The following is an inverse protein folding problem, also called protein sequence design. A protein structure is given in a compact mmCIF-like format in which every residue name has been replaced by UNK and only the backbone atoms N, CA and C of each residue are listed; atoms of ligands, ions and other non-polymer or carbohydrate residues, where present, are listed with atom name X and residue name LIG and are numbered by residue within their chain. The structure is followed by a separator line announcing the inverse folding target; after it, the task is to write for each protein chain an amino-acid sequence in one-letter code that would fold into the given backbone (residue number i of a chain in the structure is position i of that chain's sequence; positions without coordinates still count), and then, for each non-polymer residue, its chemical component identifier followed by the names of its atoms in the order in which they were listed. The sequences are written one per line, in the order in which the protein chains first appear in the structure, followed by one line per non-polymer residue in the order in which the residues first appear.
data_IF_860215993445
#
_entry.id   IF_860215993445
#
_cell.length_a   1.000
_cell.length_b   1.000
_cell.length_c   1.000
_cell.angle_alpha   90.00
_cell.angle_beta   90.00
_cell.angle_gamma   90.00
#
_symmetry.space_group_name_H-M   'P 1'
#
loop_
_entity.id
_entity.type
_entity.pdbx_description
1 polymer ?
#
# COMPACT_ATOMS: atom_id res chain seq x y z
N UNK A 1 7.74 13.41 -14.38
CA UNK A 1 7.03 11.98 -14.49
C UNK A 1 5.89 12.35 -14.14
N UNK A 2 4.85 12.27 -14.29
CA UNK A 2 3.10 11.93 -14.27
C UNK A 2 2.55 11.28 -13.24
N UNK A 3 1.88 11.94 -12.09
CA UNK A 3 1.17 11.06 -11.11
C UNK A 3 0.55 10.63 -11.66
N UNK A 4 -0.10 8.85 -11.09
CA UNK A 4 -0.73 7.82 -11.41
C UNK A 4 -2.13 8.16 -11.37
N UNK A 5 -2.91 7.89 -12.31
CA UNK A 5 -4.22 7.68 -12.09
C UNK A 5 -5.05 6.85 -10.99
N UNK A 6 -6.51 6.94 -10.52
CA UNK A 6 -6.80 6.17 -9.76
C UNK A 6 -7.23 4.44 -10.71
N UNK A 7 -7.33 4.96 -12.45
CA UNK A 7 -7.41 3.58 -13.29
C UNK A 7 -6.14 2.78 -13.15
N UNK A 8 -5.12 3.68 -13.38
CA UNK A 8 -3.73 3.03 -13.09
C UNK A 8 -3.41 2.31 -12.05
N UNK A 9 -3.97 3.33 -10.24
CA UNK A 9 -3.79 1.96 -9.47
C UNK A 9 -4.69 0.53 -8.98
N UNK A 10 -5.97 0.90 -9.81
CA UNK A 10 -6.55 -0.22 -9.94
C UNK A 10 -6.08 -1.65 -10.84
N UNK A 11 -5.75 -1.22 -12.16
CA UNK A 11 -5.05 -1.61 -13.01
C UNK A 11 -3.76 -2.62 -12.41
N UNK A 12 -3.07 -1.62 -11.61
CA UNK A 12 -1.57 -2.30 -11.54
C UNK A 12 -1.92 -3.31 -9.97
N UNK A 13 -2.94 -2.90 -9.08
CA UNK A 13 -3.78 -3.83 -8.72
C UNK A 13 -4.00 -5.33 -9.12
N UNK A 14 -4.78 -5.20 -9.90
CA UNK A 14 -5.95 -6.34 -10.80
C UNK A 14 -4.57 -6.94 -11.48
N UNK A 15 -3.40 -6.69 -11.79
CA UNK A 15 -2.58 -7.20 -12.97
C UNK A 15 -0.90 -7.58 -12.06
N UNK A 16 -0.74 -7.35 -11.35
CA UNK A 16 -0.02 -7.73 -10.08
C UNK A 16 0.07 -8.94 -9.75
N UNK A 17 -1.34 -9.51 -9.31
CA UNK A 17 -1.58 -10.48 -8.85
C UNK A 17 -1.27 -10.76 -7.75
N UNK A 18 -1.28 -9.84 -6.54
CA UNK A 18 -0.85 -9.67 -5.55
C UNK A 18 -2.11 -9.93 -4.70
N UNK A 19 -2.37 -10.61 -3.89
CA UNK A 19 -3.35 -11.09 -2.47
C UNK A 19 -2.73 -9.76 -1.24
N UNK A 20 -3.91 -9.30 -0.94
CA UNK A 20 -4.20 -8.69 0.41
C UNK A 20 -4.31 -9.59 1.64
N UNK A 21 -3.71 -9.30 2.39
CA UNK A 21 -3.16 -10.00 3.78
C UNK A 21 -3.09 -9.23 5.37
N UNK A 22 -3.58 -9.92 5.82
CA UNK A 22 -3.98 -9.17 7.19
C UNK A 22 -2.90 -9.39 8.43
N UNK A 23 -2.25 -8.87 8.71
CA UNK A 23 -1.18 -9.49 10.08
C UNK A 23 -1.26 -8.20 11.55
N UNK A 24 -0.84 -8.82 12.26
CA UNK A 24 -0.45 -8.43 14.01
C UNK A 24 0.44 -6.97 13.48
N UNK A 25 0.80 -5.69 13.65
CA UNK A 25 1.61 -5.10 13.34
C UNK A 25 3.07 -5.90 13.63
N UNK A 26 3.20 -6.26 14.90
CA UNK A 26 4.66 -6.85 15.37
C UNK A 26 4.78 -8.08 14.38
N UNK A 27 4.00 -8.51 13.45
CA UNK A 27 4.49 -9.27 12.39
C UNK A 27 4.89 -8.48 11.16
N UNK A 28 4.41 -7.23 11.03
CA UNK A 28 4.75 -6.94 9.44
C UNK A 28 6.11 -5.89 9.99
N UNK A 29 6.36 -5.72 11.32
CA UNK A 29 7.68 -4.92 11.47
C UNK A 29 8.44 -6.06 11.89
N UNK A 30 8.15 -7.38 12.36
CA UNK A 30 9.77 -8.49 12.01
C UNK A 30 9.53 -9.07 10.48
N UNK A 31 8.58 -8.92 9.57
CA UNK A 31 8.69 -8.94 8.39
C UNK A 31 9.32 -7.96 7.36
N UNK A 32 9.19 -6.64 7.81
CA UNK A 32 10.47 -5.89 7.60
C UNK A 32 11.48 -5.79 7.87
N UNK A 33 11.73 -6.08 9.26
CA UNK A 33 13.17 -6.29 9.46
C UNK A 33 14.07 -7.78 9.00
N UNK A 34 13.31 -8.74 8.58
CA UNK A 34 14.49 -10.12 8.03
C UNK A 34 13.98 -9.76 6.36
N UNK A 35 13.28 -8.84 6.29
CA UNK A 35 13.02 -8.19 4.31
C UNK A 35 14.87 -8.08 4.13
N UNK A 36 15.18 -8.41 3.02
CA UNK A 36 16.52 -8.31 2.61
C UNK A 36 16.41 -6.94 2.37
N UNK A 37 17.62 -5.82 2.06
CA UNK A 37 18.10 -4.49 2.64
C UNK A 37 17.68 -3.60 1.46
N UNK A 38 17.14 -4.27 0.38
CA UNK A 38 16.83 -3.77 -1.18
C UNK A 38 15.47 -3.89 -1.43
N UNK A 39 14.58 -4.24 -0.34
CA UNK A 39 12.69 -4.16 -0.15
C UNK A 39 13.11 -3.07 1.02
N UNK A 40 12.73 -1.56 0.18
CA UNK A 40 12.64 -0.29 0.97
C UNK A 40 12.01 -0.41 2.32
N UNK A 41 13.17 -0.09 3.32
CA UNK A 41 12.98 0.05 4.70
C UNK A 41 12.70 1.48 4.68
N UNK A 42 11.77 2.24 4.70
CA UNK A 42 11.24 3.35 5.45
C UNK A 42 10.82 3.05 6.65
N UNK A 43 12.10 4.03 7.73
CA UNK A 43 12.27 3.76 8.88
C UNK A 43 11.33 4.27 9.64
N UNK A 44 9.71 4.10 9.50
CA UNK A 44 9.10 4.83 10.77
C UNK A 44 9.02 3.23 11.36
N UNK A 45 8.67 3.66 12.82
CA UNK A 45 8.35 3.45 13.63
C UNK A 45 6.75 2.42 14.40
N UNK A 46 6.04 2.14 12.78
CA UNK A 46 4.74 1.89 12.81
C UNK A 46 4.46 1.62 11.83
N UNK A 47 4.94 0.21 11.11
CA UNK A 47 4.71 -0.27 9.85
C UNK A 47 3.07 0.03 10.11
N UNK A 48 2.49 -0.22 8.73
CA UNK A 48 1.04 -0.11 8.77
C UNK A 48 1.12 -0.95 7.34
N UNK A 49 1.23 -0.87 6.42
CA UNK A 49 2.09 -1.96 5.20
C UNK A 49 3.17 -2.44 5.21
N UNK A 50 3.66 -3.15 4.01
CA UNK A 50 4.03 -4.20 3.31
C UNK A 50 3.79 -4.58 2.40
N UNK A 51 4.89 -4.55 1.49
CA UNK A 51 4.82 -5.19 -0.03
C UNK A 51 5.83 -6.34 0.02
N UNK A 52 5.33 -7.85 -0.15
CA UNK A 52 6.49 -8.84 -0.01
C UNK A 52 6.09 -9.61 -1.46
N UNK A 53 7.26 -9.20 -2.44
CA UNK A 53 6.95 -9.59 -3.66
C UNK A 53 7.47 -11.00 -4.11
N UNK A 54 8.08 -11.55 -3.15
CA UNK A 54 8.31 -13.20 -3.52
C UNK A 54 7.27 -13.87 -3.20
N UNK A 55 6.27 -13.28 -2.04
CA UNK A 55 5.00 -14.29 -2.14
C UNK A 55 3.87 -13.57 -2.60
N UNK A 56 3.85 -12.29 -3.96
CA UNK A 56 2.82 -11.76 -3.97
C UNK A 56 1.78 -11.26 -2.67
N UNK A 57 2.53 -10.89 -1.89
CA UNK A 57 1.68 -10.52 -1.14
C UNK A 57 1.57 -8.50 -0.65
N UNK A 58 0.48 -8.28 -0.79
CA UNK A 58 0.20 -6.47 0.33
C UNK A 58 0.08 -6.99 1.63
N UNK A 59 0.72 -7.08 2.34
CA UNK A 59 0.29 -6.98 3.94
C UNK A 59 -0.18 -5.98 4.60
N UNK A 60 -0.89 -5.63 5.33
CA UNK A 60 -1.62 -4.57 5.92
C UNK A 60 -1.82 -5.04 7.63
N UNK A 61 -1.42 -4.07 8.14
CA UNK A 61 -1.89 -3.85 9.75
C UNK A 61 -3.70 -4.32 10.15
N UNK A 62 -3.54 -5.26 10.86
CA UNK A 62 -4.98 -5.68 11.03
C UNK A 62 -5.73 -4.49 12.17
N UNK A 63 -5.57 -4.25 12.46
CA UNK A 63 -5.62 -3.18 13.91
C UNK A 63 -6.14 -2.01 13.16
N UNK A 64 -5.97 -1.43 12.00
CA UNK A 64 -6.22 -0.36 10.99
C UNK A 64 -8.07 -0.57 11.26
N UNK A 65 -8.98 0.66 10.84
CA UNK A 65 -10.00 0.87 10.51
C UNK A 65 -10.05 0.69 8.65
N UNK A 66 -11.13 0.19 8.35
CA UNK A 66 -11.16 0.22 6.79
C UNK A 66 -10.68 1.68 5.98
N UNK A 67 -10.73 2.58 6.69
CA UNK A 67 -10.44 3.85 6.26
C UNK A 67 -8.72 3.47 5.39
N UNK A 68 -8.50 3.13 7.07
CA UNK A 68 -6.91 3.39 7.68
C UNK A 68 -6.22 2.36 6.58
N UNK A 69 -7.00 1.65 6.00
CA UNK A 69 -6.74 0.08 5.11
C UNK A 69 -6.76 0.27 3.74
N UNK A 70 -7.52 1.17 3.43
CA UNK A 70 -7.87 1.46 2.20
C UNK A 70 -6.54 2.65 1.95
N UNK A 71 -5.95 3.56 3.02
CA UNK A 71 -5.18 4.56 2.12
C UNK A 71 -4.06 3.90 2.67
N UNK A 72 -3.77 2.85 3.47
CA UNK A 72 -2.37 2.16 3.72
C UNK A 72 -2.43 1.49 1.67
N UNK A 73 -3.31 0.89 1.64
CA UNK A 73 -3.54 -0.31 0.48
C UNK A 73 -2.85 0.98 -0.92
N UNK A 74 -3.48 2.33 -0.82
CA UNK A 74 -3.19 2.98 -1.78
C UNK A 74 -1.86 2.91 -1.88
N UNK A 75 -1.02 3.69 -0.96
CA UNK A 75 0.04 3.75 -0.19
C UNK A 75 1.19 2.70 -0.92
N UNK A 76 1.10 1.77 -0.83
CA UNK A 76 1.66 0.42 -1.23
C UNK A 76 1.50 0.61 -2.75
N UNK A 77 0.74 0.11 -3.27
CA UNK A 77 0.57 0.25 -4.81
C UNK A 77 1.02 1.34 -5.29
N UNK A 78 0.94 2.16 -4.58
CA UNK A 78 1.91 3.84 -5.31
C UNK A 78 3.47 3.06 -5.15
N UNK A 79 4.16 2.54 -4.32
CA UNK A 79 5.23 1.64 -4.50
C UNK A 79 5.82 1.10 -5.50
N UNK A 80 4.16 0.36 -5.45
CA UNK A 80 4.75 -0.99 -6.77
C UNK A 80 4.53 0.06 -8.16
N UNK A 81 4.33 1.01 -8.21
CA UNK A 81 4.31 1.75 -9.66
C UNK A 81 5.42 2.92 -10.23
N UNK A 82 5.54 3.37 -8.26
CA UNK A 82 6.92 4.07 -8.44
C UNK A 82 7.83 3.47 -7.60
N UNK A 83 8.91 2.53 -7.93
CA UNK A 83 9.74 1.81 -7.18
C UNK A 83 11.00 3.07 -6.92
N UNK A 84 11.52 3.93 -7.51
CA UNK A 84 12.03 4.73 -6.99
C UNK A 84 11.52 6.07 -6.31
N UNK A 85 10.45 6.50 -6.25
CA UNK A 85 10.55 7.42 -5.48
C UNK A 85 10.58 7.16 -3.96
N UNK A 86 10.74 8.46 -3.38
CA UNK A 86 10.72 8.46 -1.72
C UNK A 86 9.67 8.72 -1.04
N UNK A 87 9.60 8.18 0.69
CA UNK A 87 8.25 8.52 0.97
C UNK A 87 7.59 9.07 0.77
N UNK A 88 8.12 10.81 0.87
CA UNK A 88 7.69 12.50 0.56
C UNK A 88 6.42 12.38 -0.68
N UNK A 89 7.60 11.40 -1.34
CA UNK A 89 6.50 12.30 -2.80
C UNK A 89 5.64 10.86 -2.85
N UNK A 90 5.52 9.70 -1.89
CA UNK A 90 4.55 8.69 -2.45
C UNK A 90 3.49 9.08 -0.91
N UNK A 91 3.47 9.83 0.23
CA UNK A 91 2.57 10.51 1.07
C UNK A 91 1.69 11.66 0.51
N UNK A 92 2.45 12.20 -0.15
CA UNK A 92 2.18 13.74 -0.78
C UNK A 92 1.28 13.44 -1.93
N UNK A 93 1.30 12.07 -2.44
CA UNK A 93 0.30 11.65 -3.70
C UNK A 93 -0.22 11.02 -3.04
N UNK A 94 -0.58 10.26 -1.75
CA UNK A 94 -1.46 9.16 -0.89
C UNK A 94 -2.85 10.34 -0.49
N UNK A 95 -2.24 11.36 -0.10
CA UNK A 95 -2.87 12.29 0.82
C UNK A 95 -3.93 13.39 -0.65
N UNK A 96 -3.33 13.41 -1.55
CA UNK A 96 -4.17 14.47 -3.01
C UNK A 96 -5.09 13.26 -3.46
N UNK A 97 -4.72 11.97 -3.79
CA UNK A 97 -5.59 10.66 -4.02
C UNK A 97 -6.92 10.48 -3.01
N UNK A 98 -6.61 10.66 -1.14
CA UNK A 98 -7.49 10.89 -1.09
C UNK A 98 -8.71 11.32 -0.87
N UNK A 99 -8.51 13.20 -1.00
CA UNK A 99 -9.20 14.23 -1.17
C UNK A 99 -10.13 14.21 -3.03
N UNK A 100 -9.29 12.65 -4.03
CA UNK A 100 -9.87 13.09 -5.15
C UNK A 100 -10.64 11.53 -5.40
N UNK A 101 -10.53 10.43 -4.62
CA UNK A 101 -11.10 9.58 -5.42
C UNK A 101 -12.97 9.62 -4.84
N UNK A 102 -13.42 9.11 -5.93
CA UNK A 102 -15.26 9.06 -5.88
C UNK A 102 -15.35 7.97 -4.61
N UNK A 103 -16.97 8.34 -4.63
CA UNK A 103 -17.41 7.28 -3.46
C UNK A 103 -17.12 5.75 -4.14
N UNK A 104 -17.66 5.77 -5.34
CA UNK A 104 -16.89 4.24 -6.39
C UNK A 104 -16.12 3.40 -6.27
N UNK A 105 -14.65 4.95 -5.91
CA UNK A 105 -13.45 4.31 -6.45
C UNK A 105 -12.88 3.74 -5.07
N UNK A 106 -13.45 4.61 -4.04
CA UNK A 106 -13.31 4.31 -2.76
C UNK A 106 -13.66 2.93 -2.23
N UNK A 107 -15.10 2.63 -2.71
CA UNK A 107 -15.72 1.61 -2.29
C UNK A 107 -15.41 0.24 -3.05
N UNK A 108 -14.46 0.68 -4.41
CA UNK A 108 -14.13 -0.78 -4.60
C UNK A 108 -12.76 -0.87 -3.89
N UNK A 109 -11.42 0.15 -3.38
CA UNK A 109 -10.59 -0.53 -2.24
C UNK A 109 -11.32 -0.81 -1.03
N UNK A 110 -12.26 -0.11 -0.36
CA UNK A 110 -12.90 -0.78 0.98
C UNK A 110 -13.74 -2.11 0.59
N UNK A 111 -13.78 -2.48 -0.62
CA UNK A 111 -14.30 -4.03 -0.77
C UNK A 111 -13.15 -4.81 -0.92
N UNK A 112 -11.73 -4.38 -1.10
CA UNK A 112 -10.64 -5.60 -1.57
C UNK A 112 -9.96 -5.31 0.09
N UNK A 113 -10.03 -4.21 0.92
CA UNK A 113 -9.59 -4.43 2.79
C UNK A 113 -10.65 -5.09 3.90
N UNK A 114 -11.76 -4.88 3.14
CA UNK A 114 -12.95 -5.22 4.22
C UNK A 114 -12.59 -7.43 5.13
#
# INVERSE_FOLDING_TARGET
MTAPTHSELKKAFLDSGYEIRFFPRHRLEQLALDAPSEVKRHRHSNIMGLIMPDENIIGLANDLSIDERVMTLIHELIHLIHEQWDEEEVESLTEELEQTLTPEQFGFFQFLVA
#
